data_IF_793405585970
#
_entry.id   IF_793405585970
#
_cell.length_a   1.000
_cell.length_b   1.000
_cell.length_c   1.000
_cell.angle_alpha   90.00
_cell.angle_beta   90.00
_cell.angle_gamma   90.00
#
_symmetry.space_group_name_H-M   'P 1'
#
loop_
_entity.id
_entity.type
_entity.pdbx_description
1 polymer ?
#
# COMPACT_ATOMS: atom_id res chain seq x y z
N UNK A 1 -102.74 28.06 15.82
CA UNK A 1 -102.13 29.67 16.40
C UNK A 1 -100.91 29.40 16.65
N UNK A 2 -100.43 28.43 17.11
CA UNK A 2 -98.83 28.14 17.65
C UNK A 2 -97.88 27.62 16.39
N UNK A 3 -98.36 27.13 14.99
CA UNK A 3 -97.78 26.56 13.92
C UNK A 3 -96.98 28.36 12.61
N UNK A 4 -98.01 28.48 12.29
CA UNK A 4 -97.62 29.46 11.32
C UNK A 4 -97.04 30.67 11.57
N UNK A 5 -96.96 31.09 12.88
CA UNK A 5 -96.29 32.11 13.51
C UNK A 5 -94.23 31.88 13.16
N UNK A 6 -94.06 30.36 13.52
CA UNK A 6 -92.85 29.56 13.60
C UNK A 6 -92.46 29.28 12.12
N UNK A 7 -93.53 29.31 11.36
CA UNK A 7 -93.00 29.01 10.08
C UNK A 7 -92.61 30.38 9.22
N UNK A 8 -93.35 31.60 9.66
CA UNK A 8 -93.00 33.17 9.44
C UNK A 8 -92.04 33.57 9.57
N UNK A 9 -91.26 32.92 10.51
CA UNK A 9 -90.23 33.33 11.18
C UNK A 9 -88.73 32.55 10.39
N UNK A 10 -89.03 31.61 10.24
CA UNK A 10 -88.02 30.54 9.05
C UNK A 10 -88.03 30.74 8.04
N UNK A 11 -88.80 31.50 7.73
CA UNK A 11 -88.54 32.09 6.47
C UNK A 11 -87.93 33.61 5.65
N UNK A 12 -88.38 34.47 7.48
CA UNK A 12 -87.28 35.54 7.26
C UNK A 12 -86.04 35.68 7.48
N UNK A 13 -85.68 34.34 8.24
CA UNK A 13 -84.38 34.15 8.51
C UNK A 13 -83.54 33.37 7.20
N UNK A 14 -84.68 33.03 6.33
CA UNK A 14 -83.83 31.79 4.88
C UNK A 14 -83.78 32.92 4.16
N UNK A 15 -84.76 34.40 3.87
CA UNK A 15 -84.42 35.32 3.01
C UNK A 15 -82.93 36.32 3.35
N UNK A 16 -83.07 36.57 4.61
CA UNK A 16 -82.09 37.49 5.27
C UNK A 16 -80.15 36.78 4.75
N UNK A 17 -80.04 35.08 4.93
CA UNK A 17 -79.28 34.76 4.64
C UNK A 17 -79.26 34.15 3.08
N UNK A 18 -79.90 34.61 2.17
CA UNK A 18 -80.08 34.86 0.59
C UNK A 18 -79.59 35.87 0.43
N UNK A 19 -79.86 37.00 0.64
CA UNK A 19 -78.90 38.48 0.48
C UNK A 19 -77.56 38.58 1.24
N UNK A 20 -77.69 37.82 1.74
CA UNK A 20 -76.00 37.74 2.59
C UNK A 20 -74.91 37.14 1.30
N UNK A 21 -75.90 36.33 0.99
CA UNK A 21 -74.66 35.31 0.10
C UNK A 21 -74.64 36.09 -1.44
N UNK A 22 -75.41 36.22 -2.12
CA UNK A 22 -75.55 37.55 -2.90
C UNK A 22 -74.61 38.65 -2.72
N UNK A 23 -74.52 38.91 -2.09
CA UNK A 23 -73.60 40.35 -1.41
C UNK A 23 -71.87 39.59 -1.53
N UNK A 24 -72.01 38.62 -1.01
CA UNK A 24 -70.92 37.40 -1.03
C UNK A 24 -70.19 37.51 -2.52
N UNK A 25 -71.07 36.73 -3.27
CA UNK A 25 -70.79 36.44 -4.56
C UNK A 25 -70.57 37.54 -5.39
N UNK A 26 -71.18 38.57 -5.16
CA UNK A 26 -70.34 39.70 -6.07
C UNK A 26 -69.02 40.58 -6.20
N UNK A 27 -69.02 40.69 -4.21
CA UNK A 27 -67.51 40.86 -3.73
C UNK A 27 -66.62 40.18 -4.53
N UNK A 28 -66.53 38.88 -4.52
CA UNK A 28 -65.68 37.14 -5.02
C UNK A 28 -65.72 37.85 -6.35
N UNK A 29 -66.66 38.13 -7.08
CA UNK A 29 -66.89 38.04 -8.30
C UNK A 29 -65.72 39.61 -9.10
N UNK A 30 -66.05 40.37 -8.33
CA UNK A 30 -65.29 41.61 -8.58
C UNK A 30 -63.51 41.75 -8.17
N UNK A 31 -63.24 40.63 -7.18
CA UNK A 31 -61.66 40.47 -7.05
C UNK A 31 -61.50 39.47 -8.31
N UNK A 32 -61.95 38.71 -8.80
CA UNK A 32 -61.57 37.64 -9.84
C UNK A 32 -61.32 38.63 -11.23
N UNK A 33 -61.81 39.18 -10.98
CA UNK A 33 -62.13 40.52 -12.42
C UNK A 33 -60.92 41.21 -12.23
N UNK A 34 -60.36 41.49 -11.30
CA UNK A 34 -59.42 42.15 -11.03
C UNK A 34 -57.60 42.00 -11.11
N UNK A 35 -58.05 40.73 -10.58
CA UNK A 35 -56.76 39.36 -11.35
C UNK A 35 -56.62 39.41 -12.35
N UNK A 36 -58.01 39.08 -13.24
CA UNK A 36 -57.82 38.69 -14.54
C UNK A 36 -57.26 39.85 -15.23
N UNK A 37 -57.44 40.81 -14.83
CA UNK A 37 -57.35 41.94 -16.16
C UNK A 37 -55.37 42.38 -15.22
N UNK A 38 -54.72 42.06 -14.07
CA UNK A 38 -53.57 42.20 -13.87
C UNK A 38 -52.47 40.93 -14.71
N UNK A 39 -53.24 40.05 -14.53
CA UNK A 39 -52.77 38.87 -15.44
C UNK A 39 -52.44 38.82 -16.22
N UNK A 40 -53.52 39.75 -17.80
CA UNK A 40 -53.51 39.94 -18.80
C UNK A 40 -52.59 40.73 -18.97
N UNK A 41 -52.83 42.06 -18.04
CA UNK A 41 -51.16 43.11 -18.56
C UNK A 41 -49.83 42.58 -18.29
N UNK A 42 -49.51 41.24 -17.42
CA UNK A 42 -48.53 41.05 -17.20
C UNK A 42 -47.65 40.16 -18.52
N UNK A 43 -48.63 39.20 -18.79
CA UNK A 43 -48.34 38.43 -20.23
C UNK A 43 -48.44 39.27 -21.40
N UNK A 44 -49.19 40.99 -21.24
CA UNK A 44 -48.31 41.61 -22.65
C UNK A 44 -47.00 42.15 -22.37
N UNK A 45 -46.66 42.84 -20.90
CA UNK A 45 -45.54 43.35 -21.40
C UNK A 45 -44.38 42.24 -21.37
N UNK A 46 -44.24 40.81 -20.69
CA UNK A 46 -43.64 39.88 -21.13
C UNK A 46 -43.53 39.61 -23.22
N UNK A 47 -44.75 39.68 -23.37
CA UNK A 47 -44.62 39.35 -25.00
C UNK A 47 -43.72 40.26 -25.24
N UNK A 48 -44.16 41.44 -25.28
CA UNK A 48 -43.33 42.76 -25.66
C UNK A 48 -41.87 42.60 -25.43
N UNK A 49 -41.27 41.80 -23.87
CA UNK A 49 -39.86 42.28 -23.51
C UNK A 49 -39.23 40.67 -24.83
N UNK A 50 -40.15 39.83 -24.67
CA UNK A 50 -39.67 38.69 -25.82
C UNK A 50 -39.41 39.33 -26.78
N UNK A 51 -40.46 39.85 -27.84
CA UNK A 51 -39.87 40.05 -29.00
C UNK A 51 -38.96 41.48 -29.02
N UNK A 52 -38.82 42.22 -27.90
CA UNK A 52 -37.47 43.24 -27.99
C UNK A 52 -36.57 42.52 -27.93
N UNK A 53 -36.01 41.83 -27.14
CA UNK A 53 -34.96 40.61 -27.30
C UNK A 53 -34.75 39.49 -28.41
N UNK A 54 -35.65 38.74 -29.41
CA UNK A 54 -35.86 38.60 -30.19
C UNK A 54 -35.21 39.20 -31.47
N UNK A 55 -35.85 40.96 -31.36
CA UNK A 55 -35.52 41.78 -32.51
C UNK A 55 -33.87 42.16 -32.62
N UNK A 56 -33.80 42.24 -30.80
CA UNK A 56 -31.95 42.80 -30.93
C UNK A 56 -30.82 41.18 -31.40
N UNK A 57 -31.56 40.40 -30.62
CA UNK A 57 -30.69 39.29 -30.98
C UNK A 57 -30.83 39.29 -32.32
N UNK A 58 -31.91 39.21 -33.50
CA UNK A 58 -31.96 38.84 -34.82
C UNK A 58 -31.29 40.01 -35.39
N UNK A 59 -31.09 40.91 -35.44
CA UNK A 59 -30.37 42.12 -35.30
C UNK A 59 -28.87 41.98 -35.51
N UNK A 60 -28.08 41.36 -34.62
CA UNK A 60 -26.92 41.35 -33.97
C UNK A 60 -26.76 40.03 -34.72
N UNK A 61 -27.03 39.04 -34.99
CA UNK A 61 -27.52 37.70 -35.51
C UNK A 61 -26.97 37.73 -37.23
N UNK A 62 -28.02 38.68 -37.08
CA UNK A 62 -27.81 38.96 -38.96
C UNK A 62 -26.60 39.56 -39.35
N UNK A 63 -26.55 40.53 -38.45
CA UNK A 63 -25.43 41.31 -39.04
C UNK A 63 -24.10 40.44 -38.86
N UNK A 64 -23.99 39.82 -37.62
CA UNK A 64 -22.89 38.70 -37.66
C UNK A 64 -22.27 37.85 -38.87
N UNK A 65 -24.23 36.56 -39.32
CA UNK A 65 -24.46 36.56 -40.22
C UNK A 65 -23.80 36.70 -41.71
N UNK A 66 -23.79 38.03 -41.76
CA UNK A 66 -23.37 38.91 -42.99
C UNK A 66 -22.55 38.92 -43.32
N UNK A 67 -21.75 38.60 -42.05
CA UNK A 67 -20.23 39.25 -42.02
C UNK A 67 -19.36 38.04 -41.78
N UNK A 68 -18.81 37.77 -43.63
CA UNK A 68 -18.11 36.24 -43.78
C UNK A 68 -16.62 36.33 -43.15
N UNK A 69 -16.38 37.42 -42.30
CA UNK A 69 -15.00 37.49 -42.14
C UNK A 69 -14.96 37.07 -40.31
N UNK A 70 -16.26 37.55 -39.61
CA UNK A 70 -16.56 37.19 -38.07
C UNK A 70 -17.11 35.64 -38.21
N UNK A 71 -17.83 35.17 -39.24
CA UNK A 71 -18.65 33.77 -39.17
C UNK A 71 -16.99 33.30 -39.36
N UNK A 72 -16.29 33.10 -40.12
CA UNK A 72 -15.21 32.41 -40.37
C UNK A 72 -14.28 32.61 -39.25
N UNK A 73 -13.94 33.53 -38.96
CA UNK A 73 -12.83 33.67 -37.37
C UNK A 73 -13.84 32.61 -36.02
N UNK A 74 -14.76 33.30 -35.75
CA UNK A 74 -15.68 32.45 -35.20
C UNK A 74 -15.54 30.78 -35.15
N UNK A 75 -15.61 30.10 -36.36
CA UNK A 75 -15.89 28.83 -36.61
C UNK A 75 -14.45 28.16 -36.31
N UNK A 76 -13.55 29.24 -36.92
CA UNK A 76 -11.76 28.66 -36.79
C UNK A 76 -11.49 28.59 -35.49
N UNK A 77 -11.81 29.49 -34.84
CA UNK A 77 -11.69 29.73 -33.45
C UNK A 77 -12.64 28.53 -32.35
N UNK A 78 -13.54 28.51 -32.36
CA UNK A 78 -14.39 26.76 -32.23
C UNK A 78 -13.63 26.05 -32.74
N UNK A 79 -13.36 25.75 -33.87
CA UNK A 79 -12.67 24.59 -34.07
C UNK A 79 -11.23 24.50 -33.50
N UNK A 80 -10.72 25.63 -33.53
CA UNK A 80 -9.13 25.30 -32.89
C UNK A 80 -9.57 25.04 -31.31
N UNK A 81 -10.19 25.39 -30.80
CA UNK A 81 -10.70 25.03 -29.42
C UNK A 81 -11.30 24.05 -29.15
N UNK A 82 -11.88 23.13 -30.19
CA UNK A 82 -12.47 21.89 -30.32
C UNK A 82 -11.21 21.10 -30.42
N UNK A 83 -10.43 20.94 -31.34
CA UNK A 83 -8.91 20.50 -31.28
C UNK A 83 -8.17 20.53 -30.25
N UNK A 84 -8.12 21.73 -30.02
CA UNK A 84 -7.08 22.25 -28.24
C UNK A 84 -7.76 21.00 -27.39
N UNK A 85 -8.74 21.03 -26.93
CA UNK A 85 -9.81 19.89 -25.91
C UNK A 85 -9.85 18.90 -26.54
N UNK A 86 -9.71 18.56 -27.54
CA UNK A 86 -9.78 17.06 -27.53
C UNK A 86 -8.29 16.50 -27.17
N UNK A 87 -7.36 17.30 -28.21
CA UNK A 87 -5.78 17.07 -28.14
C UNK A 87 -5.39 17.17 -26.53
N UNK A 88 -5.96 18.07 -26.06
CA UNK A 88 -5.30 18.14 -24.62
C UNK A 88 -6.23 16.44 -23.44
N UNK A 89 -7.32 16.56 -24.13
CA UNK A 89 -8.26 15.43 -23.21
C UNK A 89 -7.17 13.80 -23.51
N UNK A 90 -6.80 13.11 -24.92
CA UNK A 90 -6.31 12.07 -25.50
C UNK A 90 -4.96 12.57 -24.38
N UNK A 91 -4.55 13.44 -25.04
CA UNK A 91 -2.75 13.71 -24.32
C UNK A 91 -2.84 13.31 -22.96
N UNK A 92 -3.55 13.84 -21.89
CA UNK A 92 -4.07 13.94 -20.57
C UNK A 92 -4.23 12.16 -20.23
N UNK A 93 -5.02 11.57 -21.00
CA UNK A 93 -5.02 9.99 -20.53
C UNK A 93 -4.45 9.58 -20.80
N UNK A 94 -3.33 9.52 -21.91
CA UNK A 94 -2.32 8.90 -22.64
C UNK A 94 -0.76 9.23 -21.65
N UNK A 95 -0.56 10.27 -21.44
CA UNK A 95 0.11 10.63 -20.32
C UNK A 95 0.05 10.40 -19.08
N UNK A 96 -1.01 10.30 -18.20
CA UNK A 96 -1.74 9.85 -17.05
C UNK A 96 -1.20 8.56 -16.87
N UNK A 97 -1.83 7.45 -17.99
CA UNK A 97 -1.53 6.17 -18.14
C UNK A 97 -0.16 5.67 -17.67
N UNK A 98 1.03 6.62 -18.98
CA UNK A 98 2.55 6.67 -18.94
C UNK A 98 3.02 7.02 -17.51
N UNK A 99 2.87 7.92 -17.07
CA UNK A 99 3.09 8.97 -15.82
C UNK A 99 2.70 7.66 -14.64
N UNK A 100 1.41 7.05 -14.53
CA UNK A 100 1.05 6.00 -13.59
C UNK A 100 1.39 4.64 -13.64
N UNK A 101 1.94 4.05 -15.11
CA UNK A 101 2.96 3.22 -15.31
C UNK A 101 4.48 3.02 -14.87
N UNK A 102 4.84 4.37 -14.53
CA UNK A 102 6.20 4.55 -14.97
C UNK A 102 6.71 5.28 -13.29
N UNK A 103 5.96 6.15 -12.90
CA UNK A 103 5.62 6.91 -11.51
C UNK A 103 4.81 6.27 -10.24
N UNK A 104 3.86 5.44 -10.97
CA UNK A 104 3.25 4.30 -9.89
C UNK A 104 3.73 3.87 -9.70
N UNK A 105 3.17 3.13 -7.89
CA UNK A 105 4.16 1.77 -7.26
C UNK A 105 3.37 1.00 -8.04
N UNK A 106 3.76 -0.30 -8.60
CA UNK A 106 3.66 -1.33 -9.37
C UNK A 106 2.48 -2.21 -8.25
N UNK A 107 1.52 -3.07 -8.68
CA UNK A 107 0.32 -3.58 -7.53
C UNK A 107 1.24 -4.58 -7.01
N UNK A 108 2.17 -5.28 -7.36
CA UNK A 108 2.97 -6.30 -6.60
C UNK A 108 4.39 -5.96 -5.78
N UNK A 109 3.71 -4.56 -5.80
CA UNK A 109 4.71 -3.96 -4.85
C UNK A 109 4.36 -3.44 -3.26
N UNK A 110 4.82 -4.41 -1.99
CA UNK A 110 4.32 -4.10 -1.30
C UNK A 110 5.00 -2.88 -0.41
N UNK A 111 6.07 -2.92 -0.66
CA UNK A 111 7.02 -1.80 -0.09
C UNK A 111 8.08 -0.98 -0.82
N UNK A 112 8.61 -0.10 -1.06
CA UNK A 112 9.24 0.81 -1.62
C UNK A 112 10.42 2.12 -1.28
N UNK A 113 11.14 2.29 -1.58
CA UNK A 113 12.03 3.23 -1.22
C UNK A 113 11.85 4.28 -2.17
N UNK A 114 11.43 4.16 -3.63
CA UNK A 114 11.02 5.01 -4.49
C UNK A 114 9.76 6.02 -4.29
N UNK A 115 10.56 7.16 -4.33
CA UNK A 115 9.93 8.14 -3.93
C UNK A 115 8.82 8.18 -5.12
N UNK A 116 7.51 8.63 -5.27
CA UNK A 116 6.54 8.69 -6.26
C UNK A 116 6.38 10.45 -6.24
N UNK A 117 6.59 10.44 -7.94
CA UNK A 117 6.56 12.18 -8.08
C UNK A 117 5.33 12.77 -6.91
N UNK A 118 4.04 12.08 -6.51
CA UNK A 118 3.23 12.95 -5.53
C UNK A 118 4.01 13.08 -4.06
N UNK A 119 4.51 12.00 -3.70
CA UNK A 119 5.63 11.98 -2.32
C UNK A 119 5.94 13.42 -2.60
N UNK A 120 7.01 13.68 -3.79
CA UNK A 120 8.21 14.52 -3.83
C UNK A 120 7.51 16.24 -4.06
N UNK A 121 6.28 16.23 -4.55
CA UNK A 121 5.76 17.52 -4.68
C UNK A 121 4.75 17.54 -3.54
N UNK A 122 4.79 16.93 -1.96
CA UNK A 122 3.99 17.33 -1.00
C UNK A 122 5.00 17.67 0.16
N UNK A 123 6.52 16.66 -0.14
CA UNK A 123 7.19 17.01 0.85
C UNK A 123 8.39 17.23 0.11
N UNK A 124 8.77 18.64 -0.31
CA UNK A 124 10.04 18.72 -0.89
C UNK A 124 11.39 19.15 -0.43
N UNK A 125 10.84 19.77 0.86
CA UNK A 125 12.03 20.00 2.12
C UNK A 125 12.54 18.48 2.86
N UNK A 126 11.60 17.83 3.56
CA UNK A 126 11.82 17.11 4.19
C UNK A 126 12.70 15.71 3.22
N UNK A 127 12.41 15.84 1.95
CA UNK A 127 13.12 14.79 0.80
C UNK A 127 14.55 15.30 0.46
N UNK A 128 14.73 16.45 0.77
CA UNK A 128 16.39 16.93 -0.06
C UNK A 128 16.91 16.98 1.53
N UNK A 129 16.38 17.16 2.79
CA UNK A 129 16.49 16.52 4.05
C UNK A 129 17.34 15.39 4.19
N UNK A 130 16.25 13.98 4.08
CA UNK A 130 16.55 12.66 4.10
C UNK A 130 17.57 12.16 2.97
N UNK A 131 18.05 13.03 1.77
CA UNK A 131 18.94 12.48 0.80
C UNK A 131 20.12 12.62 1.34
N UNK A 132 20.02 14.39 1.75
CA UNK A 132 21.45 14.53 2.15
C UNK A 132 22.19 14.19 3.45
N UNK A 133 21.19 13.72 4.21
CA UNK A 133 21.68 13.75 5.27
C UNK A 133 21.79 11.97 5.73
N UNK A 134 21.16 11.38 4.79
CA UNK A 134 21.46 9.84 4.60
C UNK A 134 23.18 9.36 4.37
N UNK A 135 23.44 9.73 5.70
CA UNK A 135 25.05 8.77 5.79
C UNK A 135 24.75 7.44 5.66
N UNK A 136 26.19 7.06 4.77
CA UNK A 136 25.98 5.44 4.45
C UNK A 136 26.29 4.69 5.72
N UNK A 137 24.91 4.45 6.40
CA UNK A 137 25.06 3.37 7.41
C UNK A 137 25.57 1.93 7.28
N UNK A 138 26.27 1.40 7.87
CA UNK A 138 26.38 0.22 8.01
C UNK A 138 25.90 -0.91 7.93
N UNK A 139 26.20 -1.88 6.84
CA UNK A 139 25.20 -2.63 6.34
C UNK A 139 25.02 -3.69 7.87
N UNK A 140 25.58 -3.42 8.45
CA UNK A 140 25.42 -4.68 9.36
C UNK A 140 24.85 -4.11 10.57
N UNK A 141 24.29 -2.62 10.78
CA UNK A 141 24.42 -2.03 12.15
C UNK A 141 22.97 -2.72 12.61
N UNK A 142 22.74 -3.30 13.75
CA UNK A 142 21.11 -3.58 14.23
C UNK A 142 21.23 -5.24 13.53
N UNK A 143 21.81 -5.64 12.78
CA UNK A 143 21.89 -7.18 12.40
C UNK A 143 23.04 -7.97 12.64
N UNK A 144 22.44 -8.99 13.46
CA UNK A 144 23.33 -10.04 14.32
C UNK A 144 23.48 -11.28 13.50
N UNK A 145 24.76 -11.75 12.92
CA UNK A 145 25.03 -12.90 11.90
C UNK A 145 25.80 -13.81 12.59
N UNK A 146 26.36 -14.91 12.34
CA UNK A 146 27.73 -15.94 12.61
C UNK A 146 29.07 -14.93 11.90
N UNK A 147 29.48 -15.22 12.24
CA UNK A 147 31.10 -14.01 12.16
C UNK A 147 31.05 -14.74 10.44
N UNK A 148 31.21 -15.66 10.10
CA UNK A 148 31.42 -16.12 8.74
C UNK A 148 30.05 -15.63 7.02
N UNK A 149 28.95 -15.86 7.76
CA UNK A 149 27.76 -14.98 7.63
C UNK A 149 28.33 -13.64 7.42
N UNK A 150 28.35 -12.93 8.36
CA UNK A 150 28.69 -11.52 8.52
C UNK A 150 29.95 -11.06 7.25
N UNK A 151 31.16 -11.82 7.78
CA UNK A 151 32.00 -11.64 6.79
C UNK A 151 31.47 -11.57 5.10
N UNK A 152 30.50 -12.43 4.63
CA UNK A 152 29.80 -12.50 3.35
C UNK A 152 29.19 -11.75 3.00
N UNK A 153 28.42 -11.43 4.06
CA UNK A 153 27.48 -10.36 3.35
C UNK A 153 28.04 -8.68 3.66
N UNK A 154 29.19 -8.93 3.96
CA UNK A 154 29.99 -7.65 4.02
C UNK A 154 30.38 -7.66 2.81
N UNK A 155 31.12 -8.49 2.08
CA UNK A 155 31.72 -8.52 1.20
C UNK A 155 30.75 -8.56 -0.30
N UNK A 156 29.88 -9.01 -0.27
CA UNK A 156 28.11 -8.87 -1.10
C UNK A 156 28.25 -7.54 -0.80
N UNK A 157 27.44 -6.35 0.00
CA UNK A 157 27.69 -5.34 0.22
C UNK A 157 29.02 -4.27 -0.25
N UNK A 158 30.14 -4.52 -0.26
CA UNK A 158 31.48 -3.76 -0.88
C UNK A 158 31.14 -4.13 -2.21
N UNK A 159 31.05 -5.06 -2.59
CA UNK A 159 30.82 -5.60 -4.54
C UNK A 159 29.62 -4.75 -5.05
N UNK A 160 28.69 -4.98 -4.54
CA UNK A 160 27.38 -4.01 -5.15
C UNK A 160 27.48 -3.09 -4.76
N UNK A 161 27.65 -2.25 -4.47
CA UNK A 161 28.39 -0.63 -4.42
C UNK A 161 29.51 -0.40 -5.02
N UNK A 162 30.63 -0.73 -5.37
CA UNK A 162 31.37 -0.71 -6.13
C UNK A 162 31.13 -1.16 -7.57
N UNK A 163 30.29 -2.26 -7.88
CA UNK A 163 29.47 -2.70 -9.31
C UNK A 163 28.66 -1.41 -9.70
N UNK A 164 27.83 -0.94 -8.60
CA UNK A 164 27.21 0.34 -8.91
C UNK A 164 27.57 1.93 -9.27
N UNK A 165 28.92 2.02 -8.59
CA UNK A 165 29.64 2.99 -8.63
C UNK A 165 30.56 2.90 -10.32
N UNK A 166 30.45 1.42 -10.95
CA UNK A 166 31.30 1.67 -11.61
C UNK A 166 30.17 1.31 -12.93
N UNK A 167 29.18 1.68 -12.61
CA UNK A 167 27.82 1.19 -13.46
C UNK A 167 27.83 -0.30 -14.19
N UNK A 168 28.56 -1.13 -13.46
CA UNK A 168 29.13 -2.51 -13.81
C UNK A 168 27.20 -3.04 -13.51
N UNK A 169 26.89 -4.67 -14.09
CA UNK A 169 26.01 -5.59 -14.26
C UNK A 169 25.77 -6.55 -12.69
N UNK A 170 24.65 -6.16 -12.53
CA UNK A 170 24.61 -6.55 -10.89
C UNK A 170 24.16 -7.94 -10.93
N UNK A 171 24.49 -8.74 -9.91
CA UNK A 171 24.66 -9.89 -9.35
C UNK A 171 23.11 -10.35 -8.67
N UNK A 172 22.43 -10.93 -9.13
CA UNK A 172 21.19 -11.58 -8.60
C UNK A 172 21.74 -12.75 -6.98
N UNK A 173 20.96 -12.54 -6.09
CA UNK A 173 21.13 -13.40 -4.96
C UNK A 173 19.97 -13.87 -4.60
N UNK A 174 20.00 -14.96 -4.03
CA UNK A 174 19.38 -15.68 -3.22
C UNK A 174 19.12 -16.08 -1.64
N UNK A 175 18.52 -15.86 -1.14
CA UNK A 175 18.73 -15.39 0.68
C UNK A 175 17.88 -17.00 1.20
N UNK A 176 18.25 -17.93 1.54
CA UNK A 176 17.82 -19.10 1.76
C UNK A 176 17.97 -19.47 3.69
N UNK A 177 16.77 -20.59 4.21
CA UNK A 177 17.25 -21.30 5.04
C UNK A 177 15.81 -21.04 6.10
N UNK A 178 15.58 -20.77 7.27
CA UNK A 178 14.42 -20.95 8.20
C UNK A 178 13.74 -19.27 8.30
N UNK A 179 12.43 -19.40 8.96
CA UNK A 179 11.65 -18.17 8.55
C UNK A 179 12.34 -17.33 10.24
N UNK A 180 12.56 -15.67 9.64
CA UNK A 180 12.28 -15.19 10.94
C UNK A 180 14.52 -15.08 10.78
N UNK A 181 14.89 -15.52 10.18
CA UNK A 181 16.63 -15.18 9.97
C UNK A 181 16.70 -13.81 9.73
N UNK A 182 16.03 -13.09 9.48
CA UNK A 182 16.43 -11.17 9.23
C UNK A 182 16.81 -11.54 7.46
N UNK A 183 16.58 -12.27 6.58
CA UNK A 183 16.97 -12.22 5.03
C UNK A 183 16.48 -11.00 4.56
N UNK A 184 14.98 -10.65 4.88
CA UNK A 184 14.05 -9.35 5.15
C UNK A 184 15.12 -8.11 5.09
N UNK A 185 15.43 -8.03 6.34
CA UNK A 185 16.27 -6.86 6.50
C UNK A 185 17.39 -6.34 6.52
N UNK A 186 17.76 -7.80 6.06
CA UNK A 186 19.42 -7.61 5.30
C UNK A 186 19.09 -7.15 3.71
N UNK A 187 18.40 -7.91 2.96
CA UNK A 187 18.05 -6.72 1.87
C UNK A 187 17.86 -5.93 1.58
N UNK A 188 16.90 -4.89 2.32
CA UNK A 188 16.78 -3.38 3.06
C UNK A 188 18.14 -3.14 3.05
N UNK A 189 18.41 -3.81 4.10
CA UNK A 189 20.49 -2.88 4.06
C UNK A 189 21.35 -2.99 3.66
N UNK A 190 21.24 -3.96 2.63
CA UNK A 190 21.88 -3.90 1.48
C UNK A 190 21.77 -3.01 0.55
N UNK A 191 20.38 -2.43 0.20
CA UNK A 191 20.24 -1.84 -0.64
C UNK A 191 20.28 -0.09 0.23
N UNK A 192 20.09 0.10 1.17
CA UNK A 192 20.38 1.55 1.94
C UNK A 192 21.99 1.75 1.68
N UNK A 193 22.71 0.97 1.99
CA UNK A 193 24.42 0.77 1.79
C UNK A 193 24.75 0.78 0.82
N UNK A 194 24.05 0.54 0.00
CA UNK A 194 24.37 0.20 -1.90
C UNK A 194 23.92 2.10 -2.11
N UNK A 195 23.01 2.50 -1.24
CA UNK A 195 22.61 3.77 -2.16
C UNK A 195 21.55 3.72 -3.16
N UNK A 196 20.82 2.42 -3.21
CA UNK A 196 19.90 2.18 -4.15
C UNK A 196 18.92 2.00 -3.78
N UNK A 197 17.35 2.49 -4.79
CA UNK A 197 16.54 2.28 -4.37
C UNK A 197 16.47 0.51 -3.66
N UNK A 198 14.77 0.55 -2.97
CA UNK A 198 14.45 -1.17 -2.97
C UNK A 198 12.92 -1.28 -3.31
N UNK A 199 12.66 -2.36 -3.87
CA UNK A 199 11.27 -2.50 -3.50
C UNK A 199 11.03 -3.97 -3.04
N UNK A 200 10.14 -3.95 -2.20
CA UNK A 200 9.86 -5.60 -2.34
C UNK A 200 8.35 -6.01 -2.62
N UNK A 201 8.47 -7.19 -2.50
CA UNK A 201 7.04 -8.19 -3.43
C UNK A 201 7.25 -9.53 -2.47
N UNK A 202 5.77 -9.63 -2.42
CA UNK A 202 6.03 -11.22 -1.77
C UNK A 202 5.27 -12.13 -2.88
N UNK A 203 5.56 -13.43 -3.27
CA UNK A 203 5.70 -14.42 -4.22
C UNK A 203 4.28 -15.20 -4.04
N UNK A 204 3.99 -15.08 -2.63
CA UNK A 204 2.15 -15.23 -2.63
C UNK A 204 1.06 -14.33 -3.34
N UNK A 205 1.33 -13.37 -3.54
CA UNK A 205 0.58 -11.94 -4.33
C UNK A 205 0.42 -12.28 -5.59
N UNK A 206 1.33 -13.09 -6.50
CA UNK A 206 1.55 -13.88 -7.53
C UNK A 206 0.15 -14.47 -7.85
N UNK A 207 0.29 -15.80 -7.33
CA UNK A 207 -0.94 -16.37 -7.75
C UNK A 207 -2.36 -16.11 -7.65
N UNK A 208 -2.67 -15.28 -6.87
CA UNK A 208 -3.77 -14.40 -6.69
C UNK A 208 -4.34 -13.89 -8.48
N UNK A 209 -3.17 -13.18 -8.82
CA UNK A 209 -3.37 -12.37 -10.17
C UNK A 209 -4.13 -13.30 -11.48
N UNK A 210 -3.64 -14.28 -11.03
CA UNK A 210 -4.52 -15.55 -12.31
C UNK A 210 -4.06 -14.54 -13.92
N UNK A 211 -4.59 -14.38 -15.08
CA UNK A 211 -3.98 -13.37 -16.02
C UNK A 211 -3.38 -12.25 -15.97
N UNK A 212 -3.70 -11.60 -14.87
CA UNK A 212 -3.12 -10.03 -14.77
C UNK A 212 -1.52 -10.69 -14.57
N UNK A 213 -1.21 -11.48 -13.95
CA UNK A 213 0.02 -11.88 -13.17
C UNK A 213 1.37 -11.22 -14.15
N UNK A 214 0.94 -12.06 -15.21
CA UNK A 214 1.85 -11.18 -16.71
C UNK A 214 2.24 -10.03 -16.62
N UNK A 215 1.03 -9.38 -17.12
CA UNK A 215 0.94 -7.90 -16.92
C UNK A 215 1.81 -7.22 -15.87
N UNK A 216 1.35 -7.57 -14.70
CA UNK A 216 2.17 -6.87 -13.47
C UNK A 216 3.37 -7.15 -13.01
N UNK A 217 3.71 -8.46 -13.60
CA UNK A 217 5.41 -8.77 -13.85
C UNK A 217 6.08 -7.76 -15.10
N UNK A 218 5.43 -7.69 -16.03
CA UNK A 218 6.25 -6.77 -16.59
C UNK A 218 6.14 -5.52 -16.65
N UNK A 219 5.42 -4.71 -15.61
CA UNK A 219 4.97 -3.24 -15.60
C UNK A 219 5.93 -3.23 -14.14
N UNK A 220 6.00 -4.19 -13.57
CA UNK A 220 7.27 -4.38 -12.22
C UNK A 220 8.87 -4.08 -12.43
N UNK A 221 8.85 -4.95 -13.70
CA UNK A 221 10.34 -4.51 -14.18
C UNK A 221 10.52 -3.54 -14.85
N UNK A 222 10.07 -2.73 -16.22
CA UNK A 222 9.43 -1.88 -16.49
C UNK A 222 9.62 -0.77 -15.52
N UNK A 223 8.91 -0.61 -14.32
CA UNK A 223 8.97 0.33 -13.61
C UNK A 223 10.68 -0.37 -12.53
N UNK A 224 11.17 -1.07 -12.63
CA UNK A 224 12.44 -1.41 -11.67
C UNK A 224 13.53 -0.58 -12.83
N UNK A 225 13.58 -0.86 -14.46
CA UNK A 225 14.51 0.02 -15.21
C UNK A 225 14.81 1.36 -14.85
N UNK A 226 13.28 2.13 -14.61
CA UNK A 226 13.09 3.86 -14.40
C UNK A 226 13.70 4.36 -13.62
N UNK A 227 14.34 3.45 -12.37
CA UNK A 227 14.82 4.11 -11.55
C UNK A 227 16.13 4.23 -11.69
N UNK A 228 16.93 5.75 -11.34
CA UNK A 228 17.73 6.56 -12.11
C UNK A 228 18.90 5.91 -10.92
N UNK A 229 18.71 5.83 -9.53
CA UNK A 229 20.00 5.00 -8.53
C UNK A 229 20.38 3.54 -8.45
N UNK A 230 19.60 2.70 -9.54
CA UNK A 230 18.90 1.24 -9.50
C UNK A 230 18.13 1.21 -8.37
N UNK A 231 17.60 0.16 -8.56
CA UNK A 231 16.52 -1.17 -7.94
C UNK A 231 16.84 -2.57 -7.50
N UNK A 232 17.01 -2.40 -5.96
CA UNK A 232 17.13 -4.09 -5.20
C UNK A 232 15.55 -4.08 -5.21
N UNK A 233 15.46 -5.44 -6.14
CA UNK A 233 13.91 -5.90 -6.29
C UNK A 233 14.05 -7.49 -5.48
N UNK A 234 13.60 -7.23 -4.15
CA UNK A 234 13.28 -8.43 -3.26
C UNK A 234 12.07 -9.23 -3.19
N UNK A 235 12.01 -10.44 -3.47
CA UNK A 235 11.18 -10.85 -4.02
C UNK A 235 10.89 -12.51 -2.38
N UNK A 236 10.01 -11.51 -1.25
CA UNK A 236 10.04 -12.77 -0.07
C UNK A 236 9.00 -13.45 -0.74
N UNK A 237 9.16 -14.90 -0.01
CA UNK A 237 8.60 -16.22 -0.16
C UNK A 237 8.34 -16.83 -1.73
N UNK A 238 9.49 -16.41 -2.17
CA UNK A 238 10.03 -16.95 -3.62
C UNK A 238 9.30 -18.09 -4.42
N UNK A 239 9.38 -19.33 -3.31
CA UNK A 239 9.12 -20.41 -3.52
C UNK A 239 7.44 -20.84 -3.52
N UNK A 240 6.27 -19.77 -3.51
CA UNK A 240 5.00 -19.54 -3.68
C UNK A 240 4.75 -19.76 -5.33
N UNK A 241 5.73 -18.89 -6.04
CA UNK A 241 5.09 -18.80 -7.47
C UNK A 241 6.57 -19.51 -8.79
N UNK A 242 7.61 -19.48 -7.61
CA UNK A 242 8.92 -20.05 -8.70
C UNK A 242 9.37 -21.54 -8.73
N UNK A 243 8.15 -22.59 -8.37
CA UNK A 243 8.24 -23.74 -7.96
C UNK A 243 8.27 -24.80 -9.51
N UNK A 244 8.70 -25.85 -9.37
CA UNK A 244 8.93 -27.20 -10.54
C UNK A 244 7.51 -27.06 -11.33
N UNK A 245 7.37 -27.18 -12.53
CA UNK A 245 6.90 -26.86 -13.31
C UNK A 245 5.92 -28.91 -13.39
N UNK A 246 7.01 -29.59 -12.84
CA UNK A 246 6.48 -30.88 -13.33
C UNK A 246 5.76 -31.87 -12.19
N UNK A 247 5.54 -31.05 -10.77
CA UNK A 247 5.12 -31.81 -9.69
C UNK A 247 3.92 -31.40 -9.00
N UNK A 248 3.07 -30.61 -9.71
CA UNK A 248 1.78 -29.83 -8.96
C UNK A 248 0.64 -29.38 -10.04
N UNK A 249 -0.16 -29.36 -9.91
CA UNK A 249 -1.08 -28.69 -10.58
C UNK A 249 -1.54 -27.06 -10.66
N UNK A 250 -0.25 -26.69 -10.98
CA UNK A 250 0.53 -24.78 -11.47
C UNK A 250 -0.69 -24.52 -12.28
N UNK A 251 -1.58 -23.53 -11.99
CA UNK A 251 -2.35 -22.79 -13.12
C UNK A 251 -1.64 -22.51 -14.47
N UNK A 252 -2.00 -22.23 -15.50
CA UNK A 252 -1.79 -21.78 -16.52
C UNK A 252 -0.92 -20.55 -16.43
N UNK A 253 -1.76 -19.81 -15.75
CA UNK A 253 -1.47 -18.54 -15.46
C UNK A 253 -0.22 -18.66 -14.54
N UNK A 254 0.09 -18.83 -13.64
CA UNK A 254 0.93 -18.99 -12.37
C UNK A 254 2.49 -19.43 -13.63
N UNK A 255 2.28 -20.15 -14.50
CA UNK A 255 3.13 -20.64 -15.60
C UNK A 255 3.70 -19.83 -16.71
N UNK A 256 2.63 -18.69 -17.03
CA UNK A 256 2.88 -17.88 -18.03
C UNK A 256 3.66 -16.63 -17.22
N UNK A 257 3.15 -16.94 -15.75
CA UNK A 257 4.11 -15.38 -15.17
C UNK A 257 5.59 -15.67 -14.84
N UNK A 258 5.44 -17.09 -14.37
CA UNK A 258 6.92 -17.41 -14.09
C UNK A 258 8.02 -17.63 -15.73
N UNK A 259 7.35 -17.36 -16.69
CA UNK A 259 7.88 -17.48 -17.86
C UNK A 259 8.11 -15.80 -17.77
N UNK A 260 7.12 -15.38 -17.80
CA UNK A 260 7.46 -13.44 -17.79
C UNK A 260 8.53 -13.05 -16.88
N UNK A 261 8.62 -13.83 -15.60
CA UNK A 261 9.58 -13.36 -14.79
C UNK A 261 11.02 -14.01 -15.29
N UNK A 262 11.51 -14.78 -15.77
CA UNK A 262 12.48 -15.33 -16.20
C UNK A 262 12.92 -14.57 -17.34
N UNK A 263 12.20 -14.29 -18.46
CA UNK A 263 12.20 -13.50 -19.32
C UNK A 263 12.81 -12.21 -19.25
N UNK A 264 12.46 -11.52 -17.80
CA UNK A 264 13.34 -10.36 -17.37
C UNK A 264 14.44 -10.83 -16.41
N UNK A 265 14.34 -11.80 -16.17
CA UNK A 265 15.80 -12.40 -15.42
C UNK A 265 16.91 -12.89 -16.29
N UNK A 266 16.77 -13.54 -17.03
CA UNK A 266 17.56 -14.36 -18.23
C UNK A 266 19.40 -13.70 -18.21
N UNK A 267 18.63 -12.21 -18.09
CA UNK A 267 20.30 -10.98 -18.23
C UNK A 267 20.29 -10.33 -17.53
N UNK A 268 21.62 -10.17 -17.00
CA UNK A 268 21.79 -9.55 -16.40
C UNK A 268 21.81 -8.06 -16.49
N UNK A 269 21.31 -7.17 -15.78
CA UNK A 269 21.00 -5.58 -16.13
C UNK A 269 22.20 -4.60 -15.07
N UNK A 270 22.09 -3.64 -15.43
CA UNK A 270 22.89 -2.53 -14.95
C UNK A 270 22.15 -1.21 -13.73
N UNK A 271 20.56 -2.25 -14.48
CA UNK A 271 19.56 -0.79 -13.69
C UNK A 271 18.74 -1.45 -12.43
N UNK A 272 18.59 -3.05 -11.88
CA UNK A 272 18.28 -3.76 -10.86
C UNK A 272 18.87 -4.52 -10.65
N UNK A 273 19.23 -5.20 -9.39
CA UNK A 273 19.46 -6.41 -8.59
C UNK A 273 18.32 -6.91 -7.91
N UNK A 274 18.10 -8.47 -8.53
CA UNK A 274 17.23 -9.23 -7.87
C UNK A 274 17.82 -10.02 -6.73
N UNK A 275 16.58 -10.01 -5.52
CA UNK A 275 17.35 -11.10 -4.39
C UNK A 275 16.14 -11.41 -3.92
N UNK A 276 16.27 -12.75 -4.30
CA UNK A 276 14.93 -13.83 -3.91
C UNK A 276 14.95 -14.17 -2.02
N UNK A 277 14.16 -14.34 -1.84
CA UNK A 277 14.14 -15.23 -0.41
C UNK A 277 13.55 -16.72 -0.55
N UNK A 278 13.75 -17.65 -0.05
CA UNK A 278 13.05 -19.05 0.47
C UNK A 278 12.98 -19.44 1.69
N UNK A 279 12.22 -20.26 2.16
CA UNK A 279 12.36 -20.96 2.51
C UNK A 279 12.51 -22.59 2.23
N UNK A 280 12.22 -22.82 1.47
CA UNK A 280 12.53 -24.19 0.12
C UNK A 280 13.38 -23.97 -1.00
N UNK A 281 14.50 -23.86 -1.04
CA UNK A 281 14.74 -23.52 -1.99
C UNK A 281 15.23 -24.87 -3.60
N UNK A 282 14.86 -25.96 -2.86
CA UNK A 282 14.99 -27.43 -3.63
C UNK A 282 13.55 -27.20 -4.45
N UNK A 283 12.63 -26.43 -3.94
CA UNK A 283 11.32 -26.63 -5.13
C UNK A 283 10.96 -25.76 -5.72
N UNK A 284 12.67 -24.99 -6.18
CA UNK A 284 12.76 -23.81 -7.16
C UNK A 284 12.42 -24.78 -8.72
N UNK A 285 12.08 -24.05 -10.09
CA UNK A 285 12.30 -24.13 -11.23
C UNK A 285 13.92 -24.09 -11.37
N UNK A 286 14.08 -25.39 -12.18
CA UNK A 286 16.04 -25.25 -12.39
C UNK A 286 16.03 -23.85 -13.53
N UNK A 287 15.36 -23.47 -14.41
CA UNK A 287 15.32 -22.41 -15.03
C UNK A 287 15.99 -21.09 -14.35
N UNK A 288 15.30 -21.36 -13.03
CA UNK A 288 15.54 -20.02 -11.91
C UNK A 288 17.12 -20.05 -11.01
N UNK A 289 17.73 -21.33 -10.82
CA UNK A 289 19.12 -21.58 -10.36
C UNK A 289 20.05 -21.22 -11.55
N UNK A 290 19.86 -20.96 -12.66
CA UNK A 290 20.58 -20.65 -13.76
C UNK A 290 20.47 -19.02 -13.95
N UNK A 291 19.38 -18.31 -13.27
CA UNK A 291 19.67 -16.86 -12.95
C UNK A 291 20.21 -16.38 -11.85
N UNK A 292 20.24 -17.13 -10.69
CA UNK A 292 21.17 -16.59 -9.95
C UNK A 292 22.49 -16.78 -9.67
N UNK A 293 23.19 -15.85 -9.20
CA UNK A 293 24.40 -15.63 -9.19
C UNK A 293 25.17 -16.02 -8.20
N UNK A 294 24.47 -15.80 -7.03
CA UNK A 294 25.00 -15.92 -5.29
C UNK A 294 24.03 -16.50 -4.70
N UNK A 295 24.03 -17.46 -3.81
CA UNK A 295 23.43 -17.83 -2.68
C UNK A 295 24.01 -17.89 -1.38
N UNK A 296 23.25 -17.51 -0.61
CA UNK A 296 23.17 -16.97 0.71
C UNK A 296 22.13 -17.65 1.95
N UNK A 297 23.38 -18.60 2.68
CA UNK A 297 22.43 -19.70 3.73
C UNK A 297 22.08 -18.41 5.08
N UNK A 298 21.03 -18.51 5.30
CA UNK A 298 20.71 -17.75 6.71
C UNK A 298 20.30 -19.06 7.52
N UNK A 299 21.04 -19.17 8.26
CA UNK A 299 20.53 -20.23 9.25
C UNK A 299 20.73 -19.86 10.72
N UNK A 300 19.91 -20.71 11.44
CA UNK A 300 19.07 -20.30 13.48
C UNK A 300 20.87 -19.60 13.82
N UNK A 301 20.65 -18.50 14.24
CA UNK A 301 21.82 -18.35 15.59
C UNK A 301 22.60 -19.36 16.59
N UNK A 302 23.64 -19.08 16.65
CA UNK A 302 24.66 -20.01 17.59
C UNK A 302 24.24 -18.89 19.09
N UNK A 303 24.85 -19.54 20.07
CA UNK A 303 24.95 -19.27 21.39
C UNK A 303 25.29 -18.12 21.29
N UNK A 304 26.18 -17.72 20.95
CA UNK A 304 27.33 -16.16 20.74
C UNK A 304 25.92 -15.00 20.15
N UNK A 305 25.84 -15.70 19.02
CA UNK A 305 24.37 -14.55 18.32
C UNK A 305 23.42 -14.52 19.46
N UNK A 306 22.81 -15.35 19.74
CA UNK A 306 21.47 -15.42 20.45
C UNK A 306 21.81 -14.56 21.88
N UNK A 307 23.13 -14.63 22.42
CA UNK A 307 23.37 -13.42 23.79
C UNK A 307 23.45 -11.81 22.94
N UNK A 308 23.95 -11.57 21.84
CA UNK A 308 24.52 -10.66 21.12
C UNK A 308 22.93 -10.03 20.49
N UNK A 309 21.88 -10.79 20.32
CA UNK A 309 20.35 -10.51 19.63
C UNK A 309 20.29 -10.16 21.06
N UNK A 310 20.04 -11.13 22.34
CA UNK A 310 19.16 -10.89 23.64
C UNK A 310 19.60 -9.86 24.28
N UNK A 311 20.84 -9.08 24.25
CA UNK A 311 21.26 -7.78 24.67
C UNK A 311 21.20 -6.55 23.86
N UNK A 312 20.75 -7.08 22.57
CA UNK A 312 20.11 -6.28 21.42
C UNK A 312 18.94 -5.29 21.60
N UNK A 313 17.87 -6.42 21.77
CA UNK A 313 16.54 -6.39 22.14
C UNK A 313 16.08 -5.70 23.56
N UNK A 314 16.85 -6.77 24.78
CA UNK A 314 17.09 -5.79 25.63
C UNK A 314 17.29 -4.42 25.56
N UNK A 315 18.10 -4.05 24.81
CA UNK A 315 18.45 -2.86 24.92
C UNK A 315 17.39 -1.75 24.18
N UNK A 316 16.89 -2.35 22.84
CA UNK A 316 15.57 -1.56 22.72
C UNK A 316 14.39 -1.58 23.04
N UNK A 317 14.22 -2.43 23.57
CA UNK A 317 12.64 -2.74 24.05
C UNK A 317 12.60 -2.41 25.66
N UNK A 318 13.62 -2.47 26.84
CA UNK A 318 13.41 -2.36 27.77
C UNK A 318 14.50 -1.07 28.72
N UNK A 319 15.85 -1.29 28.36
CA UNK A 319 16.18 -0.39 28.70
C UNK A 319 16.29 1.41 28.19
N UNK A 320 16.27 1.50 27.07
CA UNK A 320 16.35 2.82 26.30
C UNK A 320 14.94 3.39 26.90
N UNK A 321 13.12 2.41 26.53
CA UNK A 321 11.96 2.77 27.46
C UNK A 321 12.54 3.19 29.44
N UNK A 322 13.16 2.91 29.65
CA UNK A 322 13.29 2.90 31.34
C UNK A 322 14.08 3.48 31.80
N UNK A 323 15.01 4.39 30.63
CA UNK A 323 16.17 5.74 30.35
C UNK A 323 15.90 6.45 29.90
N UNK A 324 14.64 6.90 29.21
CA UNK A 324 14.43 7.59 28.39
C UNK A 324 13.43 8.68 29.42
N UNK A 325 12.83 8.37 30.62
CA UNK A 325 12.21 8.60 31.63
C UNK A 325 10.41 9.03 30.95
N UNK A 326 10.27 8.80 29.79
CA UNK A 326 8.99 9.12 29.38
C UNK A 326 7.64 7.77 29.14
N UNK A 327 8.07 6.88 30.07
CA UNK A 327 7.17 5.47 30.03
C UNK A 327 7.37 5.08 31.47
N UNK A 328 6.30 4.10 31.71
CA UNK A 328 6.53 3.46 33.18
C UNK A 328 7.04 2.41 33.78
N UNK A 329 7.82 1.78 32.07
CA UNK A 329 8.59 0.79 32.78
C UNK A 329 10.06 1.38 33.20
N UNK A 330 10.18 0.79 34.37
CA UNK A 330 11.84 0.59 35.34
C UNK A 330 12.38 -0.85 35.12
N UNK A 331 13.65 -1.15 35.55
CA UNK A 331 14.23 -2.50 35.58
C UNK A 331 14.80 -2.71 37.14
N UNK A 332 14.33 -3.43 37.84
CA UNK A 332 15.04 -4.45 39.13
C UNK A 332 16.67 -4.24 38.77
N UNK A 333 17.22 -4.13 40.45
CA UNK A 333 18.54 -4.26 39.87
C UNK A 333 19.00 -5.52 39.52
N UNK A 334 19.91 -6.40 38.70
CA UNK A 334 20.31 -7.40 38.72
C UNK A 334 21.09 -7.29 37.77
N UNK A 335 22.40 -8.46 37.21
CA UNK A 335 23.11 -8.62 36.44
C UNK A 335 22.65 -9.02 35.23
N UNK A 336 22.37 -7.92 34.56
CA UNK A 336 22.16 -7.98 32.54
C UNK A 336 22.83 -9.19 32.01
N UNK A 337 24.27 -8.95 32.24
CA UNK A 337 25.28 -9.42 31.59
C UNK A 337 25.17 -10.76 31.31
N UNK A 338 24.71 -11.29 32.41
CA UNK A 338 24.82 -12.83 33.29
C UNK A 338 23.79 -13.09 32.57
N UNK A 339 22.70 -12.81 32.68
CA UNK A 339 21.10 -13.05 32.76
C UNK A 339 20.86 -13.34 30.76
N UNK A 340 21.80 -12.72 30.01
CA UNK A 340 21.45 -12.48 28.57
C UNK A 340 22.29 -13.84 28.14
N UNK A 341 23.46 -14.00 28.80
CA UNK A 341 23.96 -15.53 28.52
C UNK A 341 23.29 -16.45 28.93
N UNK A 342 22.21 -17.02 30.13
CA UNK A 342 21.68 -17.30 30.87
C UNK A 342 20.87 -17.95 29.48
N UNK A 343 19.60 -16.99 29.00
CA UNK A 343 18.87 -16.82 28.22
C UNK A 343 18.88 -16.86 26.90
N UNK A 344 20.28 -16.72 26.35
CA UNK A 344 20.97 -17.55 25.24
C UNK A 344 20.98 -19.05 25.20
N UNK A 345 21.46 -19.56 26.33
CA UNK A 345 21.14 -21.02 26.14
C UNK A 345 19.74 -21.37 26.54
N UNK A 346 18.98 -20.83 26.86
CA UNK A 346 17.50 -21.59 27.21
C UNK A 346 17.08 -21.09 25.90
N UNK A 347 17.07 -20.15 24.74
CA UNK A 347 17.08 -19.59 23.83
C UNK A 347 17.31 -20.58 22.56
N UNK A 348 17.92 -22.09 22.64
CA UNK A 348 18.53 -22.61 20.79
C UNK A 348 17.34 -23.25 20.28
N UNK A 349 17.79 -23.23 19.13
CA UNK A 349 17.00 -22.96 18.26
C UNK A 349 15.93 -21.96 17.78
N UNK A 350 16.00 -21.22 18.50
CA UNK A 350 14.83 -20.06 18.07
C UNK A 350 15.48 -19.13 16.99
N UNK A 351 14.97 -18.46 15.99
CA UNK A 351 14.80 -17.44 15.13
C UNK A 351 15.20 -16.38 16.00
N UNK A 352 15.99 -15.27 15.21
CA UNK A 352 15.90 -14.46 15.69
C UNK A 352 14.41 -13.15 15.81
N UNK A 353 13.97 -13.52 15.26
CA UNK A 353 12.23 -13.21 15.27
C UNK A 353 11.42 -13.57 16.74
N UNK A 354 11.87 -14.78 16.65
CA UNK A 354 11.51 -15.56 17.95
C UNK A 354 11.91 -14.66 19.43
N UNK A 355 13.29 -13.97 19.43
CA UNK A 355 13.78 -13.92 20.37
C UNK A 355 13.73 -12.44 20.29
N UNK A 356 13.33 -11.42 19.33
CA UNK A 356 12.85 -10.58 19.70
C UNK A 356 11.41 -10.23 20.41
N UNK A 357 10.35 -11.17 19.72
CA UNK A 357 9.05 -11.56 20.65
C UNK A 357 9.04 -11.94 21.92
N UNK A 358 10.51 -12.33 22.43
CA UNK A 358 10.34 -12.56 23.45
C UNK A 358 10.81 -11.00 24.56
N UNK A 359 11.72 -10.36 23.92
CA UNK A 359 11.75 -8.93 24.55
C UNK A 359 10.45 -8.41 24.62
N UNK A 360 9.65 -7.97 23.49
CA UNK A 360 8.43 -7.67 23.65
C UNK A 360 7.68 -7.82 24.41
N UNK A 361 7.71 -9.58 24.91
CA UNK A 361 7.03 -10.06 25.89
C UNK A 361 7.41 -9.24 27.23
N UNK A 362 8.76 -9.32 27.46
CA UNK A 362 8.92 -8.23 29.10
C UNK A 362 9.04 -6.97 28.59
N UNK A 363 8.48 -6.35 27.94
CA UNK A 363 8.58 -4.78 27.94
C UNK A 363 6.57 -4.92 28.64
N UNK A 364 5.72 -5.70 27.70
CA UNK A 364 4.09 -5.83 27.97
C UNK A 364 4.23 -6.51 29.34
N UNK A 365 5.13 -7.42 29.88
CA UNK A 365 4.66 -8.03 31.16
C UNK A 365 5.40 -7.23 32.00
N UNK A 366 6.76 -5.75 31.94
CA UNK A 366 6.63 -4.70 33.16
C UNK A 366 5.46 -3.76 32.71
N UNK A 367 4.98 -3.25 32.14
CA UNK A 367 3.90 -2.53 31.50
C UNK A 367 2.38 -2.98 32.49
N UNK A 368 2.36 -4.16 32.22
CA UNK A 368 1.29 -4.94 33.13
C UNK A 368 1.22 -5.11 34.47
N UNK A 369 2.84 -4.85 34.82
CA UNK A 369 3.03 -4.83 36.40
C UNK A 369 2.57 -3.81 37.17
N UNK A 370 1.76 -3.85 38.34
CA UNK A 370 1.25 -3.07 39.01
C UNK A 370 2.57 -1.70 39.55
N UNK A 371 3.55 -1.87 39.59
CA UNK A 371 4.64 -0.88 39.72
C UNK A 371 5.53 -0.50 38.32
N UNK A 372 5.13 -1.20 37.32
CA UNK A 372 5.91 -0.73 36.10
C UNK A 372 7.65 -1.55 36.07
N UNK A 373 7.47 -2.42 36.89
CA UNK A 373 9.14 -2.90 37.12
C UNK A 373 9.42 -3.97 36.43
N UNK A 374 10.23 -4.37 35.96
CA UNK A 374 10.70 -4.95 35.12
C UNK A 374 11.42 -6.32 36.32
N UNK A 375 11.27 -7.42 36.75
CA UNK A 375 12.00 -8.27 37.86
C UNK A 375 12.45 -9.21 36.92
N UNK A 376 13.72 -10.12 37.84
CA UNK A 376 14.44 -11.10 37.25
C UNK A 376 13.46 -12.46 36.93
N UNK A 377 12.66 -12.63 37.88
CA UNK A 377 11.42 -13.68 38.02
C UNK A 377 10.60 -13.14 37.00
N UNK A 378 10.09 -12.03 36.73
CA UNK A 378 9.37 -11.86 35.24
C UNK A 378 9.66 -12.09 34.14
N UNK A 379 11.06 -12.09 33.95
CA UNK A 379 11.84 -12.50 32.44
C UNK A 379 11.81 -13.65 32.52
N UNK A 380 12.55 -14.36 33.81
CA UNK A 380 12.43 -16.03 33.71
C UNK A 380 11.10 -16.38 33.48
N UNK A 381 9.83 -16.70 33.94
CA UNK A 381 8.36 -16.83 33.46
C UNK A 381 8.44 -16.71 31.99
N UNK A 382 8.77 -15.41 31.68
CA UNK A 382 7.64 -15.18 29.97
C UNK A 382 9.27 -16.08 29.51
N UNK A 383 10.46 -15.96 29.46
CA UNK A 383 11.40 -17.22 28.97
C UNK A 383 11.10 -18.53 28.96
N UNK A 384 10.45 -19.22 29.82
CA UNK A 384 10.23 -20.60 30.34
C UNK A 384 8.76 -20.37 29.69
N UNK A 385 7.57 -19.66 28.98
CA UNK A 385 6.28 -19.56 28.80
C UNK A 385 6.83 -19.81 27.52
N UNK A 386 8.01 -19.03 26.43
CA UNK A 386 8.55 -18.95 25.33
C UNK A 386 8.92 -20.07 24.85
N UNK A 387 10.54 -20.79 25.75
CA UNK A 387 10.68 -22.06 25.45
C UNK A 387 9.67 -23.31 25.32
N UNK A 388 8.62 -23.30 26.19
CA UNK A 388 7.60 -24.22 26.19
C UNK A 388 6.93 -24.09 25.34
N UNK A 389 6.39 -22.54 24.28
CA UNK A 389 5.71 -22.35 23.64
C UNK A 389 5.95 -23.05 21.71
N UNK A 390 7.80 -22.58 22.38
CA UNK A 390 8.63 -23.15 20.90
C UNK A 390 8.55 -24.27 20.76
N UNK A 391 8.77 -25.15 21.54
CA UNK A 391 8.96 -26.94 22.17
C UNK A 391 7.49 -27.40 21.34
N UNK A 392 6.71 -26.82 21.81
CA UNK A 392 5.12 -27.46 21.83
C UNK A 392 4.93 -26.65 19.82
N UNK A 393 5.43 -26.22 19.60
CA UNK A 393 5.60 -25.46 17.70
C UNK A 393 6.48 -26.15 17.04
N UNK A 394 7.58 -27.05 17.52
CA UNK A 394 8.34 -27.91 17.01
C UNK A 394 7.68 -29.41 17.01
N UNK A 395 6.73 -29.55 17.77
CA UNK A 395 6.37 -30.98 18.19
C UNK A 395 5.13 -30.91 16.55
N UNK A 396 4.59 -30.00 16.66
CA UNK A 396 3.41 -30.03 15.64
C UNK A 396 4.12 -29.91 14.39
N UNK A 397 5.25 -29.43 13.99
CA UNK A 397 6.11 -29.01 12.69
C UNK A 397 6.80 -30.86 12.60
N UNK A 398 7.03 -31.38 13.27
CA UNK A 398 7.84 -32.92 13.54
C UNK A 398 6.23 -33.72 12.91
N UNK A 399 5.34 -33.79 13.84
CA UNK A 399 4.08 -34.26 13.41
C UNK A 399 3.54 -34.32 11.77
N UNK A 400 3.16 -33.09 11.11
CA UNK A 400 3.22 -32.75 9.90
C UNK A 400 3.78 -33.22 8.88
N UNK A 401 5.65 -34.15 9.09
CA UNK A 401 5.69 -34.73 7.95
C UNK A 401 6.05 -36.14 8.23
N UNK A 402 5.23 -36.70 6.75
CA UNK A 402 4.85 -37.76 7.09
C UNK A 402 5.74 -38.28 7.35
N UNK A 403 6.17 -39.63 8.48
CA UNK A 403 7.31 -40.70 8.10
C UNK A 403 7.56 -41.33 7.50
N UNK A 404 8.62 -41.54 7.32
CA UNK A 404 9.46 -42.13 6.17
C UNK A 404 8.78 -43.92 6.21
N UNK A 405 8.41 -44.04 6.94
CA UNK A 405 7.10 -45.61 7.20
C UNK A 405 5.74 -45.20 6.25
N UNK A 406 5.26 -44.43 6.02
CA UNK A 406 3.68 -44.53 5.33
C UNK A 406 4.38 -44.94 3.50
N UNK A 407 5.53 -44.83 3.36
CA UNK A 407 5.91 -45.55 2.30
C UNK A 407 6.45 -47.06 2.37
N UNK A 408 5.21 -47.80 2.63
CA UNK A 408 4.85 -49.58 2.25
C UNK A 408 4.28 -49.66 0.92
N UNK A 409 5.21 -50.27 0.07
CA UNK A 409 4.35 -50.21 -1.31
C UNK A 409 3.88 -51.39 -0.95
N UNK A 410 1.97 -51.42 -1.04
CA UNK A 410 1.11 -52.54 -0.81
C UNK A 410 1.19 -53.30 -2.19
N UNK A 411 1.64 -55.02 -2.20
CA UNK A 411 2.06 -55.41 -2.90
C UNK A 411 1.29 -55.86 -4.14
#
# INVERSE_FOLDING_TARGET
MSKDALNLAQMQEQTLQLEQQSKLKQLVNEDLRKQEESVQKHHQTFLESIRAAGTLFGEGFRAFVTDRDKVTATVAGLTLLAVGVYSAKNATAVTGRYIEARLGKPSLVRETSRITVLEALRHPIQQVSRRLLSRPQDVLEGVVLSPSLEARVRDIAIMTRNIKKNRGLYRHILLYGPPGTGKTLFAKKLALHSGMDYAIMTGGDVAPMGREGVTAMHKLFDWANTSRRGLLLFVDEADAFLRKRATEKISEDLRATLNAFLYRTGQHSNKFMLILASCHPEQFDWAINACIDVMVHFDLPGQEERARLVRMYLNEYVLKPATEGKRRLKLAQFDYGRKCLEIARLTEGMSCRKIAQLAVSWQATAYASKDGVLTEAMMDACVQDFVQQHQQMMRWLKGERPGPEDEQPSS
#
